data_IF_944626077780
#
_entry.id   IF_944626077780
#
_cell.length_a   1.000
_cell.length_b   1.000
_cell.length_c   1.000
_cell.angle_alpha   90.00
_cell.angle_beta   90.00
_cell.angle_gamma   90.00
#
_symmetry.space_group_name_H-M   'P 1'
#
loop_
_entity.id
_entity.type
_entity.pdbx_description
1 polymer ?
#
# COMPACT_ATOMS: atom_id res chain seq x y z
N UNK A 1 8.09 -4.49 -33.20
CA UNK A 1 8.30 -4.54 -31.97
C UNK A 1 6.88 -5.37 -31.00
N UNK A 2 6.45 -5.54 -31.53
CA UNK A 2 4.82 -6.52 -31.47
C UNK A 2 5.03 -7.52 -30.21
N UNK A 3 6.79 -7.77 -29.95
CA UNK A 3 6.63 -9.53 -29.74
C UNK A 3 8.36 -9.13 -28.80
N UNK A 4 8.48 -7.72 -28.52
CA UNK A 4 9.00 -7.66 -27.06
C UNK A 4 8.95 -8.35 -25.86
N UNK A 5 9.82 -9.31 -25.37
CA UNK A 5 9.58 -9.35 -24.29
C UNK A 5 9.50 -8.64 -23.09
N UNK A 6 8.43 -9.10 -22.51
CA UNK A 6 7.77 -8.07 -21.35
C UNK A 6 9.21 -8.30 -20.08
N UNK A 7 9.22 -7.00 -19.92
CA UNK A 7 10.56 -6.71 -18.56
C UNK A 7 9.95 -7.42 -17.13
N UNK A 8 10.98 -7.41 -16.36
CA UNK A 8 10.08 -8.09 -14.66
C UNK A 8 9.63 -7.05 -14.34
N UNK A 9 8.52 -6.71 -13.43
CA UNK A 9 8.14 -5.44 -12.66
C UNK A 9 8.50 -6.18 -11.30
N UNK A 10 8.61 -4.74 -10.24
CA UNK A 10 9.34 -4.74 -8.94
C UNK A 10 8.46 -4.81 -8.29
N UNK A 11 8.23 -5.60 -7.21
CA UNK A 11 7.55 -5.18 -5.95
C UNK A 11 8.36 -5.30 -4.66
N UNK A 12 7.86 -4.92 -3.56
CA UNK A 12 8.07 -5.05 -2.47
C UNK A 12 7.08 -5.45 -1.07
N UNK A 13 8.14 -6.44 -0.28
CA UNK A 13 7.23 -6.81 1.13
C UNK A 13 6.00 -5.94 1.56
N UNK A 14 5.29 -7.08 2.45
CA UNK A 14 4.42 -6.07 3.02
C UNK A 14 4.75 -6.34 4.92
N UNK A 15 4.41 -4.88 5.24
CA UNK A 15 4.50 -4.69 6.49
C UNK A 15 4.55 -6.13 7.33
N UNK A 16 4.98 -6.33 8.60
CA UNK A 16 4.43 -7.56 9.40
C UNK A 16 3.92 -6.93 10.43
N UNK A 17 2.71 -6.96 11.26
CA UNK A 17 2.05 -6.55 12.16
C UNK A 17 2.71 -7.36 13.61
N UNK A 18 2.64 -6.42 14.50
CA UNK A 18 3.55 -6.81 15.63
C UNK A 18 1.59 -7.42 16.70
N UNK A 19 2.00 -7.48 17.55
CA UNK A 19 0.58 -8.19 19.09
C UNK A 19 0.08 -6.91 19.21
N UNK A 20 -1.19 -6.91 19.03
CA UNK A 20 -2.45 -5.51 19.04
C UNK A 20 -3.25 -5.91 20.01
N UNK A 21 -3.75 -5.75 21.35
CA UNK A 21 -4.78 -6.04 22.26
C UNK A 21 -5.55 -6.02 21.75
N UNK A 22 -6.59 -5.10 21.16
CA UNK A 22 -8.10 -4.43 20.93
C UNK A 22 -8.74 -5.09 19.89
N UNK A 23 -8.68 -6.27 19.29
CA UNK A 23 -9.68 -7.24 18.35
C UNK A 23 -8.95 -8.06 17.79
N UNK A 24 -8.90 -9.13 17.92
CA UNK A 24 -8.37 -10.84 17.54
C UNK A 24 -8.54 -11.23 16.41
N UNK A 25 -9.71 -11.43 16.34
CA UNK A 25 -10.21 -11.81 14.69
C UNK A 25 -10.11 -10.97 13.87
N UNK A 26 -10.78 -9.90 13.70
CA UNK A 26 -10.54 -8.96 12.24
C UNK A 26 -9.35 -8.64 11.77
N UNK A 27 -8.56 -8.43 13.29
CA UNK A 27 -7.05 -8.10 13.01
C UNK A 27 -6.25 -8.93 12.55
N UNK A 28 -5.77 -10.18 12.94
CA UNK A 28 -5.80 -11.50 12.53
C UNK A 28 -6.16 -12.12 11.08
N UNK A 29 -7.33 -11.48 10.62
CA UNK A 29 -7.15 -11.91 9.16
C UNK A 29 -6.61 -10.62 8.02
N UNK A 30 -6.31 -9.65 8.35
CA UNK A 30 -5.86 -8.05 8.03
C UNK A 30 -4.69 -8.61 7.77
N UNK A 31 -3.64 -9.08 9.14
CA UNK A 31 -2.17 -9.57 9.27
C UNK A 31 -1.88 -10.02 8.50
N UNK A 32 -2.77 -11.60 8.48
CA UNK A 32 -2.40 -12.64 7.37
C UNK A 32 -3.11 -12.85 6.13
N UNK A 33 -3.17 -11.54 5.45
CA UNK A 33 -3.76 -11.16 4.46
C UNK A 33 -3.58 -12.28 3.07
N UNK A 34 -4.24 -13.10 2.51
CA UNK A 34 -4.12 -13.71 1.13
C UNK A 34 -3.30 -12.56 0.17
N UNK A 35 -2.40 -13.11 -0.33
CA UNK A 35 -1.96 -12.27 -1.52
C UNK A 35 -2.85 -12.51 -2.88
N UNK A 36 -4.16 -12.10 -3.15
CA UNK A 36 -5.27 -12.29 -3.71
C UNK A 36 -6.47 -10.89 -3.69
N UNK A 37 -7.27 -10.84 -4.24
CA UNK A 37 -8.08 -10.22 -4.23
C UNK A 37 -8.94 -9.94 -3.21
N UNK A 38 -9.12 -10.96 -2.77
CA UNK A 38 -9.97 -11.06 -1.55
C UNK A 38 -8.98 -10.49 -0.01
N UNK A 39 -7.52 -10.87 -0.40
CA UNK A 39 -6.87 -10.22 0.32
C UNK A 39 -6.59 -8.88 0.33
N UNK A 40 -7.11 -7.87 -0.63
CA UNK A 40 -7.47 -6.19 -1.17
C UNK A 40 -8.75 -5.78 -0.65
N UNK A 41 -9.89 -6.60 -0.37
CA UNK A 41 -10.98 -6.39 0.01
C UNK A 41 -11.01 -5.97 1.61
N UNK A 42 -10.31 -7.60 2.16
CA UNK A 42 -10.09 -7.08 3.69
C UNK A 42 -8.81 -6.42 4.18
N UNK A 43 -8.22 -5.87 3.41
CA UNK A 43 -7.52 -4.77 3.90
C UNK A 43 -8.12 -3.73 4.09
N UNK A 44 -8.63 -3.09 3.11
CA UNK A 44 -9.63 -2.07 2.66
C UNK A 44 -10.96 -2.04 3.33
N UNK A 45 -11.51 -3.41 3.74
CA UNK A 45 -12.39 -3.31 4.75
C UNK A 45 -11.99 -3.19 6.41
N UNK A 46 -11.08 -3.17 6.66
CA UNK A 46 -10.22 -3.37 7.92
C UNK A 46 -9.70 -1.58 7.87
N UNK A 47 -9.11 -1.06 7.24
CA UNK A 47 -8.79 0.25 7.22
C UNK A 47 -10.53 1.31 7.33
N UNK A 48 -11.37 0.69 6.79
CA UNK A 48 -12.91 1.91 6.88
C UNK A 48 -13.51 1.20 8.57
N UNK A 49 -13.30 0.18 8.80
CA UNK A 49 -13.66 -0.45 10.05
C UNK A 49 -12.50 0.26 11.39
N UNK A 50 -11.09 0.60 11.04
CA UNK A 50 -10.58 1.97 11.85
C UNK A 50 -11.13 2.89 12.26
N UNK A 51 -11.22 3.51 10.81
CA UNK A 51 -11.73 5.27 10.63
C UNK A 51 -13.19 5.21 11.43
N UNK A 52 -14.10 3.87 11.65
CA UNK A 52 -14.95 4.09 12.27
C UNK A 52 -15.35 3.97 13.50
N UNK A 53 -14.43 3.49 14.06
CA UNK A 53 -13.48 3.19 15.12
C UNK A 53 -12.97 4.48 16.04
N UNK A 54 -12.10 5.24 15.17
CA UNK A 54 -11.63 5.82 15.63
C UNK A 54 -13.03 7.40 15.82
N UNK A 55 -13.48 7.45 14.81
CA UNK A 55 -14.70 8.38 15.24
C UNK A 55 -15.28 8.63 16.19
N UNK A 56 -15.91 6.78 16.92
CA UNK A 56 -16.10 6.59 18.49
C UNK A 56 -15.16 6.69 19.37
N UNK A 57 -14.43 6.26 19.32
CA UNK A 57 -13.21 6.00 20.35
C UNK A 57 -12.04 7.12 20.48
N UNK A 58 -12.04 7.92 20.89
CA UNK A 58 -10.51 8.89 21.08
C UNK A 58 -9.22 7.89 21.44
N UNK A 59 -8.72 7.16 19.92
CA UNK A 59 -7.86 6.61 20.41
C UNK A 59 -6.38 6.87 19.69
N UNK A 60 -6.24 8.32 19.19
CA UNK A 60 -5.31 9.40 18.73
C UNK A 60 -4.07 9.16 20.01
N UNK A 61 -3.16 9.92 19.99
CA UNK A 61 -2.04 10.29 20.89
C UNK A 61 -2.46 11.19 21.82
N UNK A 62 -1.94 10.48 23.09
CA UNK A 62 -2.44 10.93 24.52
C UNK A 62 -3.92 11.47 24.86
N UNK A 63 -4.75 10.12 23.97
CA UNK A 63 -6.03 10.13 24.86
C UNK A 63 -6.13 9.09 25.51
N UNK A 64 -7.24 8.87 26.48
CA UNK A 64 -7.09 7.62 27.29
C UNK A 64 -7.44 6.18 26.44
N UNK A 65 -8.10 6.29 25.68
CA UNK A 65 -8.17 5.25 25.10
C UNK A 65 -7.13 4.35 23.47
N UNK A 66 -6.28 5.82 23.71
CA UNK A 66 -4.85 4.88 23.13
C UNK A 66 -4.13 4.21 23.81
N UNK A 67 -3.84 2.83 23.00
CA UNK A 67 -3.53 1.53 22.57
C UNK A 67 -1.99 1.60 21.94
N UNK A 68 -0.88 0.58 22.50
CA UNK A 68 0.39 0.76 21.75
C UNK A 68 0.30 -0.02 20.61
N UNK A 69 0.38 0.54 19.13
CA UNK A 69 0.33 -0.52 17.86
C UNK A 69 2.07 -0.50 17.28
N UNK A 70 1.96 -1.83 17.31
CA UNK A 70 3.30 -2.37 16.75
C UNK A 70 3.18 -2.63 15.27
N UNK A 71 4.53 -2.29 14.90
CA UNK A 71 4.28 -2.82 13.43
C UNK A 71 5.90 -3.03 12.94
N UNK A 72 6.19 -4.11 12.64
CA UNK A 72 8.09 -4.14 11.99
C UNK A 72 8.18 -3.23 10.50
N UNK A 73 9.58 -2.05 10.77
CA UNK A 73 9.61 -1.91 9.96
C UNK A 73 10.87 -2.30 8.47
N UNK A 74 10.26 -1.96 7.65
CA UNK A 74 10.83 -3.22 6.54
C UNK A 74 12.13 -3.28 6.19
N UNK A 75 12.93 -1.90 6.39
CA UNK A 75 14.03 -1.76 6.05
C UNK A 75 15.20 -2.39 6.69
N UNK A 76 15.17 -2.41 8.05
CA UNK A 76 15.56 -2.67 9.25
C UNK A 76 15.51 -3.50 10.04
N UNK A 77 14.23 -3.95 10.09
CA UNK A 77 13.58 -5.24 10.41
C UNK A 77 13.34 -5.19 11.73
N UNK A 78 13.54 -3.94 12.28
CA UNK A 78 13.30 -2.90 13.52
C UNK A 78 11.51 -2.95 14.20
N UNK A 79 10.80 -3.66 15.37
CA UNK A 79 9.88 -3.49 15.55
C UNK A 79 9.77 -1.51 16.10
N UNK A 80 8.54 -1.13 15.58
CA UNK A 80 8.10 0.35 15.71
C UNK A 80 6.79 0.30 16.81
N UNK A 81 6.89 1.06 17.73
CA UNK A 81 5.78 0.93 18.40
C UNK A 81 5.58 2.47 18.51
N UNK A 82 3.60 2.96 18.33
CA UNK A 82 3.01 4.29 18.45
C UNK A 82 2.01 3.74 19.45
N UNK A 83 1.34 4.79 20.30
CA UNK A 83 0.43 5.10 21.14
C UNK A 83 -0.88 5.53 20.14
N UNK A 84 -0.95 5.28 19.23
CA UNK A 84 -1.84 6.32 17.96
C UNK A 84 -2.75 4.95 16.97
N UNK A 85 -4.00 5.07 16.66
CA UNK A 85 -4.46 4.53 15.54
C UNK A 85 -4.54 4.88 14.01
N UNK A 86 -3.86 6.10 14.11
CA UNK A 86 -3.34 6.68 12.76
C UNK A 86 -2.26 5.46 12.09
N UNK A 87 -1.49 5.18 13.24
CA UNK A 87 -0.46 4.16 12.73
C UNK A 87 -0.53 2.98 12.07
N UNK A 88 -1.40 2.36 12.99
CA UNK A 88 -2.39 0.91 12.50
C UNK A 88 -2.94 1.22 10.81
N UNK A 89 -3.88 2.40 11.07
CA UNK A 89 -4.66 2.85 9.83
C UNK A 89 -3.08 2.94 8.35
N UNK A 90 -2.06 4.09 9.19
CA UNK A 90 -1.16 4.12 8.10
C UNK A 90 -0.84 2.58 7.56
N UNK A 91 -0.25 1.71 8.26
CA UNK A 91 0.54 0.05 7.75
C UNK A 91 -0.52 -0.14 6.39
N UNK A 92 -1.84 -0.37 7.33
CA UNK A 92 -2.58 -1.15 6.94
C UNK A 92 -3.03 -1.12 5.16
N UNK A 93 -2.78 0.83 5.24
CA UNK A 93 -2.56 1.47 3.94
C UNK A 93 -1.65 0.84 3.20
N UNK A 94 -0.28 1.07 3.54
CA UNK A 94 0.80 0.78 2.83
C UNK A 94 0.80 -0.76 2.47
N UNK A 95 0.65 -1.74 3.29
CA UNK A 95 0.10 -3.11 2.92
C UNK A 95 -0.93 -2.90 1.82
N UNK A 96 -1.98 -2.57 1.98
CA UNK A 96 -2.51 -2.34 0.85
C UNK A 96 -2.20 -2.17 -0.64
N UNK A 97 -1.23 -0.84 -0.71
CA UNK A 97 -0.73 -0.60 -1.67
C UNK A 97 0.23 -1.52 -2.47
N UNK A 98 1.01 -2.28 -1.78
CA UNK A 98 1.79 -2.94 -1.94
C UNK A 98 1.25 -4.53 -2.65
N UNK A 99 0.29 -4.94 -1.76
CA UNK A 99 -0.41 -5.83 -2.44
C UNK A 99 -1.06 -5.63 -3.57
N UNK A 100 -1.74 -4.65 -4.18
CA UNK A 100 -2.24 -4.71 -4.69
C UNK A 100 -1.01 -4.31 -6.34
N UNK A 101 0.00 -3.85 -6.15
CA UNK A 101 0.80 -3.88 -7.06
C UNK A 101 1.73 -5.18 -7.06
N UNK A 102 1.85 -5.99 -5.90
CA UNK A 102 1.77 -7.41 -6.79
C UNK A 102 0.99 -8.30 -7.23
N UNK A 103 -0.22 -7.67 -7.37
CA UNK A 103 -1.01 -8.01 -9.00
C UNK A 103 -1.02 -7.43 -9.94
N UNK A 104 -0.64 -6.52 -10.50
CA UNK A 104 0.13 -5.62 -11.35
C UNK A 104 1.13 -6.44 -12.39
N UNK A 105 1.35 -7.41 -11.64
CA UNK A 105 2.74 -8.25 -12.06
C UNK A 105 1.94 -8.56 -13.45
N UNK A 106 0.89 -9.38 -13.68
CA UNK A 106 0.07 -9.63 -15.10
C UNK A 106 -0.49 -8.51 -15.79
N UNK A 107 0.14 -7.13 -16.07
CA UNK A 107 0.07 -6.15 -17.12
C UNK A 107 -1.17 -5.64 -16.74
N UNK A 108 -1.67 -5.62 -15.01
CA UNK A 108 -3.01 -4.22 -15.49
C UNK A 108 -2.37 -3.53 -14.77
N UNK A 109 -2.38 -1.99 -15.70
CA UNK A 109 -1.82 -0.92 -15.93
C UNK A 109 -3.26 -0.15 -14.50
N UNK A 110 -4.26 -0.62 -14.14
CA UNK A 110 -5.00 -0.38 -13.05
C UNK A 110 -4.72 -0.40 -11.69
N UNK A 111 -3.97 -1.80 -11.91
CA UNK A 111 -3.75 -2.34 -10.27
C UNK A 111 -2.42 -1.39 -9.83
N UNK A 112 -1.30 -0.75 -11.08
CA UNK A 112 -0.22 0.02 -10.26
C UNK A 112 -0.78 1.68 -10.25
N UNK A 113 -1.63 2.03 -11.15
CA UNK A 113 -2.43 3.81 -10.79
C UNK A 113 -3.25 3.06 -9.40
N UNK A 114 -3.46 2.17 -8.99
CA UNK A 114 -4.36 2.33 -7.64
C UNK A 114 -3.35 1.89 -6.63
N UNK A 115 -2.20 1.38 -6.87
CA UNK A 115 -1.28 0.96 -5.35
C UNK A 115 -0.76 2.52 -5.53
N UNK A 116 -0.42 3.46 -7.11
CA UNK A 116 -0.44 4.72 -6.73
C UNK A 116 -1.18 6.00 -5.85
N UNK A 117 -1.90 5.55 -6.32
CA UNK A 117 -2.79 5.88 -5.23
C UNK A 117 -3.17 6.39 -3.36
N UNK A 118 -3.19 4.54 -3.41
CA UNK A 118 -2.81 4.18 -2.04
C UNK A 118 -1.51 4.61 -1.26
N UNK A 119 -0.67 4.65 -1.81
CA UNK A 119 0.82 5.63 -1.63
C UNK A 119 0.40 6.86 -1.32
N UNK A 120 -0.05 7.25 -2.48
CA UNK A 120 -0.30 9.18 -2.08
C UNK A 120 -1.56 9.45 -1.63
N UNK A 121 -2.18 8.77 -1.11
CA UNK A 121 -3.44 9.03 0.25
C UNK A 121 -2.75 8.56 1.21
N UNK A 122 -1.74 7.50 1.38
CA UNK A 122 -0.81 7.92 2.86
C UNK A 122 0.37 9.22 3.35
N UNK A 123 1.13 9.45 1.90
CA UNK A 123 1.72 10.85 2.11
C UNK A 123 0.90 11.85 2.36
N UNK A 124 -0.24 11.73 1.75
CA UNK A 124 -1.12 13.42 1.83
C UNK A 124 -2.07 13.12 3.30
N UNK A 125 -2.17 12.62 3.52
CA UNK A 125 -3.41 12.72 4.62
C UNK A 125 -2.68 12.11 6.10
N UNK A 126 -1.01 10.78 6.37
CA UNK A 126 -0.73 10.84 7.16
C UNK A 126 0.70 11.51 7.58
N UNK A 127 0.69 12.85 7.91
CA UNK A 127 1.95 13.81 8.11
C UNK A 127 2.78 13.72 9.10
N UNK A 128 2.33 12.32 9.88
CA UNK A 128 3.81 12.08 10.62
C UNK A 128 4.17 10.80 10.28
N UNK A 129 5.98 11.04 9.99
CA UNK A 129 6.40 9.83 9.15
C UNK A 129 6.47 8.82 10.58
N UNK A 130 5.97 7.55 10.82
CA UNK A 130 5.39 6.93 12.06
C UNK A 130 7.16 6.10 11.65
N UNK A 131 7.46 5.59 10.46
CA UNK A 131 8.58 4.87 10.20
C UNK A 131 9.14 5.10 8.88
N UNK A 132 10.81 4.93 8.84
CA UNK A 132 11.64 5.28 7.63
C UNK A 132 11.30 4.82 6.17
N UNK A 133 10.24 3.75 6.09
CA UNK A 133 9.66 2.81 5.35
C UNK A 133 8.56 3.66 4.59
N UNK A 134 7.64 4.43 5.40
CA UNK A 134 6.53 5.74 5.45
C UNK A 134 6.82 6.80 5.40
N UNK A 135 8.42 7.35 5.04
CA UNK A 135 8.82 8.80 4.86
C UNK A 135 8.53 9.12 3.60
N UNK A 136 7.76 10.68 3.80
CA UNK A 136 7.93 11.33 2.12
C UNK A 136 8.67 10.87 0.71
N UNK A 137 10.00 10.71 1.10
CA UNK A 137 10.88 10.33 0.20
C UNK A 137 11.00 9.29 -0.37
N UNK A 138 10.40 7.89 0.62
CA UNK A 138 10.23 6.69 -0.03
C UNK A 138 8.95 6.29 -0.89
N UNK A 139 7.82 7.56 0.07
CA UNK A 139 6.41 7.00 -0.70
C UNK A 139 6.52 8.09 -2.01
N UNK A 140 6.94 8.91 -2.04
CA UNK A 140 7.27 9.55 -3.31
C UNK A 140 7.94 8.45 -4.56
N UNK A 141 8.99 7.78 -4.04
CA UNK A 141 9.60 6.78 -4.33
C UNK A 141 8.39 5.61 -5.15
N UNK A 142 8.24 5.13 -4.23
CA UNK A 142 7.03 4.37 -4.80
C UNK A 142 5.82 4.87 -5.61
N UNK A 143 5.39 5.84 -5.35
CA UNK A 143 4.57 6.73 -6.14
C UNK A 143 4.71 6.43 -7.71
N UNK A 144 5.92 7.24 -8.24
CA UNK A 144 6.59 7.35 -9.55
C UNK A 144 6.85 5.40 -10.00
N UNK A 145 7.50 4.78 -9.36
CA UNK A 145 7.94 3.48 -9.37
C UNK A 145 6.39 2.81 -10.17
N UNK A 146 5.26 2.66 -9.45
CA UNK A 146 4.60 2.63 -9.74
C UNK A 146 3.51 3.06 -11.11
N UNK A 147 3.53 4.28 -10.97
CA UNK A 147 3.19 5.01 -12.08
C UNK A 147 3.96 4.86 -13.60
N UNK A 148 5.37 4.65 -13.50
CA UNK A 148 6.13 4.08 -13.93
C UNK A 148 5.77 2.67 -15.03
N UNK A 149 5.51 1.96 -14.19
CA UNK A 149 4.82 0.21 -14.22
C UNK A 149 3.81 0.40 -15.11
N UNK A 150 2.96 1.56 -14.63
CA UNK A 150 1.57 1.76 -14.83
C UNK A 150 1.69 2.00 -16.28
N UNK A 151 2.73 3.32 -17.07
CA UNK A 151 2.84 3.74 -18.25
C UNK A 151 3.35 2.49 -19.20
N UNK A 152 4.38 1.68 -18.49
CA UNK A 152 5.12 0.66 -18.97
C UNK A 152 3.57 -0.24 -19.67
N UNK A 153 3.19 -0.64 -19.29
CA UNK A 153 1.97 -1.57 -19.05
C UNK A 153 0.94 -0.85 -20.14
N UNK A 154 1.06 0.30 -20.08
CA UNK A 154 0.22 1.22 -21.43
C UNK A 154 0.88 1.17 -22.94
N UNK A 155 2.20 1.40 -22.87
CA UNK A 155 2.99 1.59 -24.01
C UNK A 155 2.94 0.02 -24.71
N UNK A 156 3.00 -1.04 -23.81
CA UNK A 156 3.16 -2.28 -24.33
C UNK A 156 1.81 -2.62 -25.05
N UNK A 157 0.51 -1.98 -24.70
CA UNK A 157 -0.81 -2.06 -25.15
C UNK A 157 -0.77 -0.91 -26.35
N UNK A 158 -0.24 -0.07 -25.87
CA UNK A 158 0.10 0.78 -26.98
C UNK A 158 0.39 0.39 -28.86
N UNK A 159 1.88 -0.59 -28.37
CA UNK A 159 2.53 -1.19 -28.97
C UNK A 159 1.88 -2.15 -29.85
N UNK A 160 0.76 -3.22 -28.97
CA UNK A 160 -0.28 -3.88 -29.83
C UNK A 160 -0.79 -3.69 -30.71
N UNK A 161 -1.65 -2.41 -30.18
CA UNK A 161 -2.72 -1.58 -30.65
C UNK A 161 -2.34 -1.28 -31.91
N UNK A 162 -1.31 -1.23 -32.61
CA UNK A 162 -0.63 -0.59 -33.60
C UNK A 162 -1.23 1.07 -33.38
N UNK A 163 -0.92 1.62 -32.44
CA UNK A 163 -1.37 3.11 -32.43
C UNK A 163 -0.04 3.72 -33.06
N UNK A 164 -0.23 5.27 -33.56
CA UNK A 164 0.71 5.93 -34.19
C UNK A 164 1.93 5.82 -33.72
N UNK A 165 3.39 6.03 -34.33
CA UNK A 165 4.30 6.04 -33.49
C UNK A 165 4.96 7.09 -32.80
N UNK A 166 4.39 8.48 -33.20
CA UNK A 166 4.33 9.65 -32.01
C UNK A 166 3.63 9.35 -30.94
N UNK A 167 2.40 8.82 -31.07
CA UNK A 167 1.96 8.19 -29.54
C UNK A 167 2.59 7.25 -28.51
N UNK A 168 3.12 6.32 -29.41
CA UNK A 168 4.61 4.88 -28.84
C UNK A 168 5.39 5.58 -28.26
N UNK A 169 5.99 6.77 -28.87
CA UNK A 169 6.78 7.72 -28.42
C UNK A 169 7.52 8.26 -27.16
N UNK A 170 5.74 9.03 -26.57
CA UNK A 170 5.27 9.89 -26.24
C UNK A 170 5.05 9.18 -24.41
#
# INVERSE_FOLDING_TARGET
MEAVPRMPMIWVDLKEAGEFNFSQAVKQSAVNVTRDFEGCSTLRKYFGQLHYLQSRIPMGPGHEAAVPVTWTEIFSGKAVTYEDISYEQACILYNLGKLISMKGMKVSCTHFQCSAGAFSYLRDNFIHSYSVDMSHHILNLDINLMLGQAQECLLEKSMLDNRKSFLVAR
#
